data_IF_921997102031
#
_entry.id   IF_921997102031
#
_cell.length_a   1.000
_cell.length_b   1.000
_cell.length_c   1.000
_cell.angle_alpha   90.00
_cell.angle_beta   90.00
_cell.angle_gamma   90.00
#
_symmetry.space_group_name_H-M   'P 1'
#
loop_
_entity.id
_entity.type
_entity.pdbx_description
1 polymer ?
#
# COMPACT_ATOMS: atom_id res chain seq x y z
N UNK A 1 -42.10 5.25 -0.68
CA UNK A 1 -41.24 5.27 0.04
C UNK A 1 -40.35 6.26 -0.55
N UNK A 2 -39.91 7.34 -0.59
CA UNK A 2 -38.48 7.72 -0.61
C UNK A 2 -37.49 7.64 0.56
N UNK A 3 -36.43 6.67 0.84
CA UNK A 3 -35.59 7.06 1.76
C UNK A 3 -34.90 8.26 1.45
N UNK A 4 -34.86 9.12 2.74
CA UNK A 4 -33.92 10.93 3.43
C UNK A 4 -32.45 10.32 2.64
N UNK A 5 -32.01 9.72 1.94
CA UNK A 5 -30.23 9.02 1.96
C UNK A 5 -29.88 9.12 0.82
N UNK A 6 -28.63 9.86 0.60
CA UNK A 6 -28.15 9.99 -1.11
C UNK A 6 -27.87 8.30 -1.08
N UNK A 7 -27.49 8.04 -2.72
CA UNK A 7 -27.80 6.65 -2.83
C UNK A 7 -25.91 6.59 -2.85
N UNK A 8 -25.38 7.26 -2.78
CA UNK A 8 -23.82 6.84 -2.43
C UNK A 8 -23.40 6.71 -0.80
N UNK A 9 -24.20 7.52 0.42
CA UNK A 9 -24.61 7.11 1.55
C UNK A 9 -24.64 5.92 2.11
N UNK A 10 -26.03 5.40 1.40
CA UNK A 10 -26.76 4.27 1.67
C UNK A 10 -25.78 3.05 0.81
N UNK A 11 -24.70 3.39 -0.40
CA UNK A 11 -24.18 2.43 -1.01
C UNK A 11 -23.05 2.30 0.35
N UNK A 12 -22.50 2.89 1.36
CA UNK A 12 -20.93 2.93 1.80
C UNK A 12 -21.77 2.37 3.24
N UNK A 13 -22.81 2.18 3.48
CA UNK A 13 -23.97 1.47 4.15
C UNK A 13 -24.22 0.17 4.26
N UNK A 14 -24.68 -0.10 2.87
CA UNK A 14 -24.92 -1.44 2.71
C UNK A 14 -23.60 -2.33 2.77
N UNK A 15 -22.74 -1.71 1.86
CA UNK A 15 -21.41 -2.37 1.75
C UNK A 15 -20.53 -3.31 2.68
N UNK A 16 -20.52 -2.47 3.66
CA UNK A 16 -20.45 -2.63 5.10
C UNK A 16 -21.28 -3.02 6.16
N UNK A 17 -22.19 -3.83 5.39
CA UNK A 17 -23.52 -4.70 6.28
C UNK A 17 -22.94 -5.76 6.44
N UNK A 18 -22.96 -7.25 7.52
CA UNK A 18 -22.60 -8.45 7.50
C UNK A 18 -23.55 -8.73 6.65
N UNK A 19 -24.62 -8.55 6.49
CA UNK A 19 -25.19 -9.69 5.41
C UNK A 19 -25.23 -8.63 3.76
N UNK A 20 -24.40 -8.11 3.42
CA UNK A 20 -24.17 -7.78 2.74
C UNK A 20 -23.60 -8.86 1.47
N UNK A 21 -24.51 -9.49 0.46
CA UNK A 21 -24.21 -10.21 -0.21
C UNK A 21 -23.01 -9.55 -1.01
N UNK A 22 -21.69 -9.59 -1.16
CA UNK A 22 -21.25 -9.32 -2.42
C UNK A 22 -21.14 -10.44 -3.77
N UNK A 23 -21.77 -9.52 -4.76
CA UNK A 23 -22.04 -10.12 -5.75
C UNK A 23 -20.65 -10.75 -6.56
N UNK A 24 -20.00 -11.89 -6.20
CA UNK A 24 -18.96 -12.56 -6.85
C UNK A 24 -19.41 -12.66 -8.61
N UNK A 25 -19.96 -11.93 -9.17
CA UNK A 25 -19.64 -12.34 -10.56
C UNK A 25 -18.17 -12.77 -10.95
N UNK A 26 -18.58 -14.22 -10.91
CA UNK A 26 -17.29 -14.86 -11.63
C UNK A 26 -17.44 -14.80 -12.73
N UNK A 27 -16.03 -13.95 -13.39
CA UNK A 27 -16.13 -13.70 -14.40
C UNK A 27 -15.32 -14.96 -15.14
N UNK A 28 -15.63 -15.41 -16.10
CA UNK A 28 -15.35 -17.02 -16.70
C UNK A 28 -13.81 -16.72 -17.07
N UNK A 29 -13.44 -15.06 -18.11
CA UNK A 29 -12.26 -15.17 -18.71
C UNK A 29 -11.23 -15.23 -17.62
N UNK A 30 -11.24 -14.71 -16.23
CA UNK A 30 -10.38 -14.58 -15.47
C UNK A 30 -10.34 -15.41 -14.99
N UNK A 31 -11.42 -16.48 -14.70
CA UNK A 31 -11.14 -17.96 -14.32
C UNK A 31 -10.03 -18.89 -15.19
N UNK A 32 -10.72 -18.65 -16.92
CA UNK A 32 -9.74 -19.30 -17.80
C UNK A 32 -7.93 -18.42 -17.80
N UNK A 33 -8.16 -17.34 -17.30
CA UNK A 33 -6.70 -16.67 -16.97
C UNK A 33 -5.75 -17.24 -16.03
N UNK A 34 -6.53 -17.88 -14.91
CA UNK A 34 -6.00 -18.49 -13.74
C UNK A 34 -5.55 -19.63 -14.13
N UNK A 35 -6.43 -20.63 -14.55
CA UNK A 35 -5.66 -22.15 -15.04
C UNK A 35 -4.58 -21.99 -15.75
N UNK A 36 -4.64 -20.97 -17.21
CA UNK A 36 -3.50 -20.74 -17.60
C UNK A 36 -2.07 -19.75 -17.21
N UNK A 37 -2.41 -19.26 -16.33
CA UNK A 37 -1.18 -19.25 -15.11
C UNK A 37 -1.09 -20.33 -14.20
N UNK A 38 -1.40 -21.32 -13.87
CA UNK A 38 -0.92 -22.24 -13.04
C UNK A 38 -0.60 -23.50 -13.82
N UNK A 39 -1.25 -23.44 -15.21
CA UNK A 39 0.20 -24.05 -16.24
C UNK A 39 1.17 -23.97 -16.69
N UNK A 40 1.64 -21.90 -16.25
CA UNK A 40 3.15 -22.15 -16.39
C UNK A 40 3.08 -21.27 -18.02
N UNK A 41 1.88 -20.96 -18.39
CA UNK A 41 1.68 -20.43 -19.56
C UNK A 41 2.58 -18.87 -19.03
N UNK A 42 2.74 -18.32 -20.47
CA UNK A 42 3.46 -16.59 -20.32
C UNK A 42 2.81 -15.66 -20.22
N UNK A 43 2.61 -14.84 -19.44
CA UNK A 43 1.87 -13.50 -19.61
C UNK A 43 1.38 -13.04 -20.87
N UNK A 44 1.95 -13.07 -21.82
CA UNK A 44 2.52 -12.81 -23.23
C UNK A 44 1.40 -13.16 -23.81
N UNK A 45 1.18 -14.80 -23.79
CA UNK A 45 0.29 -15.82 -24.63
C UNK A 45 -0.88 -15.59 -24.00
N UNK A 46 -1.35 -15.01 -22.65
CA UNK A 46 -2.86 -15.47 -21.94
C UNK A 46 -3.18 -13.79 -22.42
N UNK A 47 -2.69 -12.85 -22.80
CA UNK A 47 -2.85 -11.61 -23.23
C UNK A 47 -3.57 -11.19 -23.83
N UNK A 48 -2.75 -11.72 -25.54
CA UNK A 48 -3.38 -12.21 -26.40
C UNK A 48 -4.20 -12.98 -26.59
N UNK A 49 -4.68 -14.28 -25.89
CA UNK A 49 -5.44 -15.25 -26.64
C UNK A 49 -6.87 -14.83 -25.72
N UNK A 50 -6.85 -14.03 -24.35
CA UNK A 50 -8.38 -13.62 -23.83
C UNK A 50 -8.36 -12.68 -24.16
N UNK A 51 -8.05 -11.55 -24.28
CA UNK A 51 -7.64 -9.85 -24.54
C UNK A 51 -7.91 -9.19 -23.53
N UNK A 52 -6.86 -10.31 -22.41
CA UNK A 52 -6.60 -9.11 -21.11
C UNK A 52 -5.44 -8.05 -21.27
N UNK A 53 -5.70 -7.42 -20.63
CA UNK A 53 -4.44 -6.71 -20.49
C UNK A 53 -3.24 -7.32 -19.52
N UNK A 54 -2.08 -7.23 -20.43
CA UNK A 54 -0.87 -7.46 -19.30
C UNK A 54 -0.71 -7.47 -18.24
N UNK A 55 -0.80 -5.76 -17.85
CA UNK A 55 -0.73 -5.18 -16.52
C UNK A 55 -1.92 -5.90 -15.28
N UNK A 56 -3.01 -6.00 -15.86
CA UNK A 56 -3.89 -6.64 -14.96
C UNK A 56 -4.07 -8.28 -14.50
N UNK A 57 -3.19 -9.16 -15.84
CA UNK A 57 -2.54 -9.98 -15.13
C UNK A 57 -1.12 -10.16 -14.56
N UNK A 58 -0.85 -9.53 -14.79
CA UNK A 58 0.91 -9.28 -13.57
C UNK A 58 -0.23 -9.02 -12.10
N UNK A 59 -0.96 -8.22 -12.49
CA UNK A 59 -1.75 -7.89 -10.51
C UNK A 59 -2.54 -9.58 -10.18
N UNK A 60 -3.25 -10.00 -10.86
CA UNK A 60 -3.43 -11.44 -10.48
C UNK A 60 -2.10 -12.41 -10.37
N UNK A 61 -1.62 -12.13 -11.53
CA UNK A 61 -0.87 -13.70 -10.89
C UNK A 61 0.10 -13.19 -9.56
N UNK A 62 0.40 -12.03 -9.17
CA UNK A 62 0.77 -11.46 -7.87
C UNK A 62 -0.23 -11.93 -6.83
N UNK A 63 -1.39 -11.57 -6.67
CA UNK A 63 -2.28 -11.92 -6.16
C UNK A 63 -2.67 -13.17 -4.97
N UNK A 64 -2.27 -14.19 -6.69
CA UNK A 64 -2.59 -15.24 -6.62
C UNK A 64 -1.57 -16.15 -5.44
N UNK A 65 -0.16 -15.40 -6.15
CA UNK A 65 0.91 -15.66 -5.19
C UNK A 65 0.99 -15.62 -3.93
N UNK A 66 0.37 -14.20 -3.54
CA UNK A 66 0.61 -14.42 -1.96
C UNK A 66 -0.91 -15.04 -1.61
N UNK A 67 -1.57 -15.50 -1.95
CA UNK A 67 -2.71 -16.64 -1.65
C UNK A 67 -1.91 -17.95 -1.66
N UNK A 68 -0.90 -18.07 -1.76
CA UNK A 68 -0.04 -19.97 -2.17
C UNK A 68 -1.03 -20.10 -3.14
N UNK A 69 -1.86 -19.79 -4.31
CA UNK A 69 -2.17 -20.81 -5.08
C UNK A 69 -1.43 -20.76 -6.60
N UNK A 70 -0.10 -20.17 -6.14
CA UNK A 70 0.29 -20.81 -7.77
C UNK A 70 1.49 -21.21 -6.90
N UNK A 71 1.67 -22.31 -8.87
CA UNK A 71 3.03 -23.69 -8.31
C UNK A 71 4.53 -22.88 -8.31
N UNK A 72 5.26 -23.31 -7.03
CA UNK A 72 6.54 -23.09 -7.44
C UNK A 72 7.61 -22.80 -8.22
N UNK A 73 7.48 -23.11 -9.67
CA UNK A 73 8.06 -22.78 -10.75
C UNK A 73 7.27 -21.77 -11.35
N UNK A 74 6.54 -20.88 -10.92
CA UNK A 74 5.74 -19.55 -11.51
C UNK A 74 6.06 -18.26 -10.58
N UNK A 75 7.78 -17.85 -10.82
CA UNK A 75 8.22 -16.93 -10.32
C UNK A 75 7.37 -15.51 -10.41
N UNK A 76 6.90 -14.92 -8.90
CA UNK A 76 6.51 -13.67 -8.60
C UNK A 76 7.72 -12.04 -8.25
N UNK A 77 8.43 -12.30 -9.07
CA UNK A 77 9.20 -11.21 -8.30
C UNK A 77 9.00 -10.14 -7.58
N UNK A 78 8.80 -9.82 -6.13
CA UNK A 78 8.71 -8.83 -5.32
C UNK A 78 9.15 -7.89 -5.47
N UNK A 79 8.46 -6.67 -6.07
CA UNK A 79 9.30 -5.26 -6.07
C UNK A 79 9.92 -4.45 -4.88
N UNK A 80 9.36 -5.25 -3.75
CA UNK A 80 10.65 -4.77 -2.35
C UNK A 80 9.68 -6.03 -1.26
N UNK A 81 11.20 -6.64 -1.22
CA UNK A 81 10.97 -7.96 0.09
C UNK A 81 11.33 -7.26 0.88
N UNK A 82 11.14 -6.09 1.44
CA UNK A 82 11.76 -5.30 2.51
C UNK A 82 10.25 -5.72 3.26
N UNK A 83 10.12 -6.54 4.32
CA UNK A 83 8.91 -6.27 5.45
C UNK A 83 8.95 -5.11 5.55
N UNK A 84 7.70 -4.73 5.90
CA UNK A 84 6.82 -3.07 6.25
C UNK A 84 7.20 -2.94 7.34
N UNK A 85 7.74 -3.52 8.35
CA UNK A 85 8.32 -3.50 10.31
C UNK A 85 9.73 -3.13 9.66
N UNK A 86 10.05 -4.04 9.35
CA UNK A 86 11.98 -3.44 9.07
C UNK A 86 12.25 -2.21 8.41
N UNK A 87 11.31 -1.79 7.18
CA UNK A 87 11.08 -0.94 6.28
C UNK A 87 11.10 0.60 7.56
N UNK A 88 10.01 0.43 8.23
CA UNK A 88 9.68 1.25 9.22
C UNK A 88 10.83 1.35 10.72
N UNK A 89 11.55 0.32 10.60
CA UNK A 89 12.21 0.43 11.72
C UNK A 89 13.76 1.06 11.10
N UNK A 90 13.90 0.91 9.86
CA UNK A 90 14.97 1.62 9.57
C UNK A 90 14.42 3.04 9.23
N UNK A 91 13.29 3.25 8.55
CA UNK A 91 13.11 4.83 8.61
C UNK A 91 13.45 5.31 10.13
N UNK A 92 12.83 4.80 11.22
CA UNK A 92 13.17 5.16 12.48
C UNK A 92 14.48 5.63 13.01
N UNK A 93 15.33 5.12 12.79
CA UNK A 93 16.66 5.10 12.98
C UNK A 93 17.04 5.89 11.77
N UNK A 94 16.60 5.91 10.90
CA UNK A 94 17.24 6.99 9.63
C UNK A 94 16.92 8.70 10.18
N UNK A 95 15.71 9.04 10.25
CA UNK A 95 15.17 9.83 10.86
C UNK A 95 15.66 10.36 12.50
N UNK A 96 16.01 9.47 12.80
CA UNK A 96 16.78 9.87 14.52
C UNK A 96 18.32 10.01 14.05
N UNK A 97 18.80 9.75 13.09
CA UNK A 97 20.43 10.22 12.71
C UNK A 97 20.47 11.40 12.26
N UNK A 98 19.43 11.95 11.59
CA UNK A 98 19.32 13.46 11.01
C UNK A 98 18.99 14.33 11.87
N UNK A 99 17.99 14.08 13.12
CA UNK A 99 17.54 14.96 13.97
C UNK A 99 18.84 14.93 15.30
N UNK A 100 19.02 13.69 15.81
CA UNK A 100 19.75 13.80 16.93
C UNK A 100 21.60 13.92 16.59
N UNK A 101 21.76 12.98 15.30
CA UNK A 101 23.25 13.20 14.98
C UNK A 101 23.91 13.96 13.88
N UNK A 102 22.98 14.94 13.57
CA UNK A 102 23.04 16.39 13.00
C UNK A 102 23.53 15.50 11.73
N UNK A 103 22.83 14.30 11.23
CA UNK A 103 23.42 13.41 9.65
C UNK A 103 22.52 14.00 8.96
N UNK A 104 22.97 14.39 7.62
CA UNK A 104 22.87 14.61 6.44
C UNK A 104 21.58 13.81 6.09
N UNK A 105 20.27 14.03 5.17
CA UNK A 105 19.67 13.28 4.48
C UNK A 105 20.22 12.31 4.03
N UNK A 106 21.23 12.82 2.81
CA UNK A 106 21.51 11.88 1.88
C UNK A 106 22.48 11.25 2.27
N UNK A 107 23.39 11.37 2.81
CA UNK A 107 24.30 10.44 4.10
C UNK A 107 23.47 9.14 4.84
N UNK A 108 22.01 9.71 5.52
CA UNK A 108 21.27 8.81 6.27
C UNK A 108 20.18 8.02 5.43
N UNK A 109 19.87 8.53 4.20
CA UNK A 109 18.95 7.83 3.04
C UNK A 109 20.13 6.73 2.46
N UNK A 110 21.48 6.47 2.59
CA UNK A 110 22.33 5.80 2.14
C UNK A 110 22.74 4.77 3.27
N UNK A 111 22.95 5.40 4.28
CA UNK A 111 23.93 4.11 5.59
C UNK A 111 22.42 3.45 5.65
N UNK A 112 21.16 3.67 5.74
CA UNK A 112 19.60 2.97 6.14
C UNK A 112 19.26 1.95 5.01
N UNK A 113 19.90 2.33 3.81
CA UNK A 113 18.93 2.01 2.49
C UNK A 113 17.59 2.32 2.22
N UNK A 114 17.36 3.72 2.37
CA UNK A 114 15.76 3.95 1.84
C UNK A 114 16.09 5.20 1.08
N UNK A 115 14.98 5.43 0.40
CA UNK A 115 15.12 7.01 -0.65
C UNK A 115 15.42 8.12 0.19
N UNK A 116 15.76 8.81 -0.51
CA UNK A 116 15.65 10.32 0.30
C UNK A 116 14.60 10.64 0.40
N UNK A 117 13.83 10.52 -0.83
CA UNK A 117 12.40 11.06 -1.16
C UNK A 117 11.30 10.25 0.50
N UNK A 118 11.57 9.27 0.82
CA UNK A 118 10.65 8.80 1.38
C UNK A 118 11.00 9.36 3.40
N UNK A 119 12.46 9.59 3.45
CA UNK A 119 13.34 10.10 4.51
C UNK A 119 12.63 11.77 4.61
N UNK A 120 12.83 12.65 3.56
CA UNK A 120 12.18 13.66 3.51
C UNK A 120 11.26 13.97 4.10
N UNK A 121 9.71 13.06 3.15
CA UNK A 121 8.56 13.39 4.00
C UNK A 121 8.25 12.89 5.46
N UNK A 122 8.89 12.33 5.99
CA UNK A 122 8.58 11.72 7.30
C UNK A 122 9.56 13.33 8.36
N UNK A 123 10.47 13.73 8.12
CA UNK A 123 11.35 14.71 8.46
C UNK A 123 10.28 15.94 8.27
N UNK A 124 9.66 16.09 7.53
CA UNK A 124 8.23 17.32 7.23
C UNK A 124 7.46 17.04 8.11
N UNK A 125 7.19 16.03 7.76
CA UNK A 125 5.94 15.46 9.31
C UNK A 125 5.98 15.62 10.49
N UNK A 126 7.72 15.67 10.50
CA UNK A 126 7.91 15.48 12.52
C UNK A 126 8.10 17.31 12.85
N UNK A 127 8.67 18.26 11.39
CA UNK A 127 8.89 19.39 11.37
C UNK A 127 6.82 19.87 12.00
N UNK A 128 6.18 19.58 11.14
CA UNK A 128 4.95 20.27 11.02
C UNK A 128 4.43 20.17 12.68
N UNK A 129 4.57 18.83 13.04
CA UNK A 129 4.04 18.39 14.18
C UNK A 129 4.78 18.86 15.76
N UNK A 130 6.06 18.80 15.56
CA UNK A 130 6.99 19.94 16.17
C UNK A 130 6.04 21.58 16.30
N UNK A 131 6.19 21.82 15.63
CA UNK A 131 5.39 23.39 14.95
C UNK A 131 4.10 23.15 16.02
N UNK A 132 3.53 22.16 15.70
CA UNK A 132 1.90 22.05 15.75
C UNK A 132 1.76 21.92 17.63
N UNK A 133 2.99 21.18 18.18
CA UNK A 133 2.95 20.89 19.90
C UNK A 133 3.84 22.31 20.62
N UNK A 134 4.22 23.21 19.56
CA UNK A 134 4.65 24.48 20.14
C UNK A 134 3.38 25.37 20.73
N UNK A 135 2.93 25.52 19.65
CA UNK A 135 1.57 26.49 19.38
C UNK A 135 0.22 25.84 20.67
N UNK A 136 0.49 24.36 20.65
CA UNK A 136 -0.67 23.85 21.51
C UNK A 136 0.06 24.48 23.22
N UNK A 137 1.70 24.26 23.24
CA UNK A 137 1.91 24.74 25.06
C UNK A 137 2.26 26.13 24.84
N UNK A 138 2.30 27.04 24.24
CA UNK A 138 2.40 27.95 24.25
C UNK A 138 0.55 29.11 24.23
N UNK A 139 -0.53 28.15 23.86
CA UNK A 139 -1.63 28.89 23.98
C UNK A 139 -2.26 28.31 25.67
N UNK A 140 -1.38 27.30 26.30
CA UNK A 140 -1.57 26.47 27.66
C UNK A 140 -1.08 27.40 28.45
N UNK A 141 0.41 27.93 28.45
CA UNK A 141 1.06 29.51 28.73
C UNK A 141 0.45 30.46 29.31
N UNK A 142 -0.57 31.24 28.34
CA UNK A 142 -1.21 32.17 28.12
C UNK A 142 -2.69 32.07 28.64
N UNK A 143 -3.41 31.06 28.46
CA UNK A 143 -4.31 30.61 29.75
C UNK A 143 -4.01 30.36 31.21
N UNK A 144 -3.33 30.05 31.28
CA UNK A 144 -2.41 29.60 32.53
C UNK A 144 -1.97 30.86 33.36
N UNK A 145 -1.71 31.91 32.77
CA UNK A 145 -0.86 33.09 33.44
C UNK A 145 -2.06 34.22 33.44
#
# INVERSE_FOLDING_TARGET
MKFDISKTVLWRRVRKHPDYMKTARENPIVTKAYERLKSGESLKSISLDLDIPMSTLHRHKVRLSQQGQLPDFVTCKRRDSTSKDDLKLKLAKAVQACVQNGMSQNHAANVYGISKSTLWRHLQKRVAEAEASMEEDEIKEVILS
#
